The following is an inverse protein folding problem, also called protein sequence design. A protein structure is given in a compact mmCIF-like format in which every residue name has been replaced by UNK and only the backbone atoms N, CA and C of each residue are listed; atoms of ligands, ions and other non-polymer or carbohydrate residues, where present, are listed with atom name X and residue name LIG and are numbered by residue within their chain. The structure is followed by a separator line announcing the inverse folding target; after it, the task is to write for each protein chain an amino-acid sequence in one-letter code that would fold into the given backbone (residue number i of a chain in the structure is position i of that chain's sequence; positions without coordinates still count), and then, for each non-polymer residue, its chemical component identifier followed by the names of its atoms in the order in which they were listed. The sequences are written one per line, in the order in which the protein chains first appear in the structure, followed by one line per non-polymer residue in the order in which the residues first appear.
data_IF_293079254891
#
_entry.id   IF_293079254891
#
_cell.length_a   1.000
_cell.length_b   1.000
_cell.length_c   1.000
_cell.angle_alpha   90.00
_cell.angle_beta   90.00
_cell.angle_gamma   90.00
#
_symmetry.space_group_name_H-M   'P 1'
#
loop_
_entity.id
_entity.type
_entity.pdbx_description
1 polymer ?
#
# COMPACT_ATOMS: atom_id res chain seq x y z
N UNK A 1 -16.99 24.35 -22.93
CA UNK A 1 -16.70 24.48 -24.32
C UNK A 1 -17.05 22.76 -24.59
N UNK A 2 -17.96 22.88 -25.04
CA UNK A 2 -18.05 21.55 -26.61
C UNK A 2 -17.50 20.30 -26.70
N UNK A 3 -17.71 18.91 -26.30
CA UNK A 3 -17.70 17.84 -26.92
C UNK A 3 -17.97 17.78 -28.43
N UNK A 4 -17.60 16.61 -28.86
CA UNK A 4 -16.91 16.64 -30.67
C UNK A 4 -18.10 16.41 -31.49
N UNK A 5 -18.61 17.68 -32.57
CA UNK A 5 -19.74 17.72 -33.75
C UNK A 5 -19.34 16.03 -33.91
N UNK A 6 -20.80 15.54 -33.87
CA UNK A 6 -21.41 14.52 -35.02
C UNK A 6 -22.56 14.51 -35.35
N UNK A 7 -22.92 14.80 -36.93
CA UNK A 7 -24.43 15.45 -36.77
C UNK A 7 -25.35 13.85 -36.86
N UNK A 8 -26.38 14.22 -36.74
CA UNK A 8 -27.49 13.15 -35.96
C UNK A 8 -27.67 12.97 -37.38
N UNK A 9 -28.14 11.48 -37.16
CA UNK A 9 -29.48 10.84 -38.48
C UNK A 9 -30.64 10.73 -37.56
N UNK A 10 -31.29 12.05 -38.62
CA UNK A 10 -32.59 11.66 -38.71
C UNK A 10 -33.45 10.26 -38.33
N UNK A 11 -34.43 9.91 -37.40
CA UNK A 11 -35.20 8.86 -37.50
C UNK A 11 -34.50 7.42 -37.08
N UNK A 12 -35.31 6.99 -35.72
CA UNK A 12 -35.40 6.01 -35.25
C UNK A 12 -35.73 4.85 -36.31
N UNK A 13 -34.70 4.16 -36.90
CA UNK A 13 -34.65 3.19 -37.65
C UNK A 13 -33.94 1.78 -36.82
N UNK A 14 -34.90 0.93 -37.32
CA UNK A 14 -34.93 -0.54 -36.87
C UNK A 14 -34.10 -1.43 -36.11
N UNK A 15 -32.56 -0.94 -37.00
CA UNK A 15 -31.42 -1.91 -37.55
C UNK A 15 -29.97 -1.32 -36.50
N UNK A 16 -30.46 -0.12 -36.04
CA UNK A 16 -29.11 0.48 -35.16
C UNK A 16 -28.77 0.19 -33.66
N UNK A 17 -28.21 -0.78 -33.18
CA UNK A 17 -28.01 -0.94 -31.73
C UNK A 17 -27.04 0.19 -30.98
N UNK A 18 -26.97 1.39 -31.60
CA UNK A 18 -25.95 2.54 -31.15
C UNK A 18 -27.50 3.25 -30.94
N UNK A 19 -27.76 3.84 -29.49
CA UNK A 19 -28.95 4.35 -29.30
C UNK A 19 -27.85 5.80 -28.84
N UNK A 20 -28.27 7.07 -29.04
CA UNK A 20 -27.69 8.47 -28.78
C UNK A 20 -28.56 9.25 -28.14
N UNK A 21 -28.42 8.81 -26.70
CA UNK A 21 -29.57 9.64 -25.49
C UNK A 21 -29.23 11.12 -25.83
N UNK A 22 -30.30 11.88 -25.29
CA UNK A 22 -30.28 13.14 -25.52
C UNK A 22 -30.81 13.99 -24.41
N UNK A 23 -30.61 15.56 -23.81
CA UNK A 23 -30.63 15.78 -22.60
C UNK A 23 -32.12 16.23 -23.00
N UNK A 24 -33.34 16.10 -22.14
CA UNK A 24 -34.65 16.62 -22.22
C UNK A 24 -34.42 18.23 -21.41
N UNK A 25 -34.81 18.97 -22.24
CA UNK A 25 -34.54 20.65 -21.63
C UNK A 25 -35.26 21.14 -20.68
N UNK A 26 -36.25 20.08 -20.49
CA UNK A 26 -37.19 20.52 -19.11
C UNK A 26 -36.96 20.09 -17.69
N UNK A 27 -36.30 18.92 -17.84
CA UNK A 27 -35.67 17.87 -16.64
C UNK A 27 -34.48 18.07 -16.10
N UNK A 28 -33.65 18.25 -17.50
CA UNK A 28 -32.07 18.02 -17.52
C UNK A 28 -31.79 16.78 -17.56
N UNK A 29 -32.50 16.06 -18.19
CA UNK A 29 -31.86 14.17 -17.44
C UNK A 29 -31.56 13.91 -19.14
N UNK A 30 -30.72 12.88 -19.53
CA UNK A 30 -30.56 11.83 -20.73
C UNK A 30 -31.86 10.95 -20.85
N UNK A 31 -32.48 10.99 -22.05
CA UNK A 31 -33.11 10.33 -22.63
C UNK A 31 -33.12 10.13 -24.05
N UNK A 32 -33.81 8.42 -24.17
CA UNK A 32 -33.74 7.72 -25.44
C UNK A 32 -34.43 8.80 -25.90
N UNK A 33 -34.20 9.51 -27.69
CA UNK A 33 -35.45 10.06 -28.32
C UNK A 33 -36.69 9.56 -28.46
N UNK A 34 -36.03 8.42 -28.95
CA UNK A 34 -37.56 7.19 -29.53
C UNK A 34 -38.16 6.67 -28.12
N UNK A 35 -37.56 6.09 -27.36
CA UNK A 35 -38.15 5.00 -26.41
C UNK A 35 -38.70 6.05 -25.02
N UNK A 36 -38.11 6.63 -24.88
CA UNK A 36 -38.15 8.15 -23.79
C UNK A 36 -37.96 7.62 -22.00
N UNK A 37 -37.00 6.14 -22.44
CA UNK A 37 -36.52 5.92 -21.43
C UNK A 37 -34.93 6.35 -21.31
N UNK A 38 -34.78 6.27 -19.88
CA UNK A 38 -33.43 6.54 -19.32
C UNK A 38 -32.27 5.94 -19.56
N UNK A 39 -31.26 5.96 -19.79
CA UNK A 39 -30.44 5.12 -20.21
C UNK A 39 -30.12 3.90 -19.81
N UNK A 40 -30.35 2.59 -19.65
CA UNK A 40 -30.32 1.30 -19.10
C UNK A 40 -28.67 1.60 -17.90
N UNK A 41 -28.39 2.12 -16.91
CA UNK A 41 -27.05 2.60 -15.77
C UNK A 41 -26.35 1.44 -16.04
N UNK A 42 -25.29 1.43 -17.53
CA UNK A 42 -24.02 0.96 -17.49
C UNK A 42 -23.27 2.40 -17.93
N UNK A 43 -23.36 2.95 -17.10
CA UNK A 43 -22.26 3.96 -17.10
C UNK A 43 -20.67 3.02 -17.37
N UNK A 44 -19.87 3.59 -18.21
CA UNK A 44 -18.52 2.86 -18.36
C UNK A 44 -18.02 3.23 -16.82
N UNK A 45 -17.74 2.19 -15.76
CA UNK A 45 -17.68 1.67 -14.34
C UNK A 45 -17.08 3.37 -14.09
N UNK A 46 -17.65 3.84 -13.19
CA UNK A 46 -16.84 5.40 -11.90
C UNK A 46 -16.27 3.61 -11.60
N UNK A 47 -15.01 3.82 -10.92
CA UNK A 47 -14.21 2.70 -10.42
C UNK A 47 -15.05 2.68 -9.10
N UNK A 48 -15.64 1.59 -8.89
CA UNK A 48 -16.76 0.81 -8.33
C UNK A 48 -16.33 0.99 -6.67
N UNK A 49 -16.99 1.61 -5.48
CA UNK A 49 -16.59 2.49 -4.36
C UNK A 49 -15.77 1.54 -3.89
N UNK A 50 -14.28 1.76 -3.69
CA UNK A 50 -13.30 0.89 -2.85
C UNK A 50 -13.56 0.79 -1.72
N UNK A 51 -14.08 -0.32 -0.78
CA UNK A 51 -14.31 -0.99 -0.16
C UNK A 51 -12.53 -0.68 1.23
N UNK A 52 -12.51 0.26 0.94
CA UNK A 52 -11.81 0.94 2.03
C UNK A 52 -11.28 0.59 3.52
N UNK A 53 -12.51 0.03 4.06
CA UNK A 53 -12.30 -0.95 5.31
C UNK A 53 -11.68 -2.23 5.42
N UNK A 54 -11.80 -2.83 3.64
CA UNK A 54 -11.11 -4.45 4.14
C UNK A 54 -9.34 -3.85 3.29
N UNK A 55 -7.97 -4.36 4.10
CA UNK A 55 -7.25 -4.07 3.74
C UNK A 55 -6.51 -4.68 2.31
N UNK A 56 -6.83 -5.82 2.09
CA UNK A 56 -6.66 -6.48 0.64
C UNK A 56 -7.27 -5.68 0.09
N UNK A 57 -8.73 -5.24 -0.35
CA UNK A 57 -9.41 -4.47 -1.32
C UNK A 57 -8.55 -3.11 -1.64
N UNK A 58 -8.54 -2.70 -0.49
CA UNK A 58 -7.07 -0.89 -0.62
C UNK A 58 -6.20 -1.10 -1.50
N UNK A 59 -5.23 -3.10 -0.87
CA UNK A 59 -3.69 -3.30 -1.63
C UNK A 59 -4.06 -3.58 -3.34
N UNK A 60 -5.36 -3.97 -3.77
CA UNK A 60 -6.11 -4.57 -4.68
C UNK A 60 -5.82 -3.41 -5.23
N UNK A 61 -6.22 -2.40 -5.08
CA UNK A 61 -6.85 -1.03 -5.56
C UNK A 61 -5.55 -0.59 -6.09
N UNK A 62 -4.90 -0.52 -5.23
CA UNK A 62 -3.38 0.32 -5.20
C UNK A 62 -2.84 -0.48 -6.55
N UNK A 63 -2.89 -1.68 -6.37
CA UNK A 63 -1.93 -2.20 -7.61
C UNK A 63 -2.58 -2.32 -8.87
N UNK A 64 -3.87 -1.55 -9.19
CA UNK A 64 -4.52 -1.46 -10.49
C UNK A 64 -4.02 0.48 -10.41
N UNK A 65 -3.31 0.79 -9.98
CA UNK A 65 -2.73 2.13 -10.32
C UNK A 65 -1.49 2.17 -11.14
N UNK A 66 -1.39 3.20 -12.13
CA UNK A 66 0.33 3.26 -12.69
C UNK A 66 1.26 2.82 -11.71
N UNK A 67 1.30 3.78 -10.10
CA UNK A 67 2.45 4.41 -9.03
C UNK A 67 2.68 3.60 -8.65
N UNK A 68 1.78 3.02 -8.36
CA UNK A 68 2.01 2.39 -6.39
C UNK A 68 3.19 1.06 -6.93
N UNK A 69 2.67 0.27 -8.17
CA UNK A 69 3.93 -0.68 -8.52
C UNK A 69 5.33 -0.14 -8.97
N UNK A 70 4.93 0.65 -9.81
CA UNK A 70 6.42 1.36 -10.30
C UNK A 70 7.39 1.81 -9.17
N UNK A 71 6.74 2.31 -7.65
CA UNK A 71 7.37 1.94 -6.81
C UNK A 71 8.48 1.22 -6.46
N UNK A 72 7.42 0.34 -6.48
CA UNK A 72 7.90 -1.16 -5.95
C UNK A 72 9.06 -1.85 -7.00
N UNK A 73 9.06 -1.67 -8.37
CA UNK A 73 9.99 -1.69 -9.36
C UNK A 73 11.00 -1.28 -9.31
N UNK A 74 10.94 0.31 -9.43
CA UNK A 74 12.14 1.00 -9.34
C UNK A 74 13.37 0.87 -7.97
N UNK A 75 12.68 0.90 -7.01
CA UNK A 75 13.24 1.01 -5.66
C UNK A 75 13.89 -1.09 -5.67
N UNK A 76 13.12 -2.02 -6.25
CA UNK A 76 13.90 -3.15 -6.80
C UNK A 76 15.22 -3.00 -7.39
N UNK A 77 15.25 -2.55 -8.36
CA UNK A 77 15.74 -2.08 -9.94
C UNK A 77 16.91 -1.10 -8.75
N UNK A 78 16.83 -0.43 -8.15
CA UNK A 78 17.83 0.28 -7.59
C UNK A 78 18.83 -0.41 -5.79
N UNK A 79 18.31 -1.34 -5.50
CA UNK A 79 18.97 -2.12 -4.84
C UNK A 79 20.67 -2.35 -4.26
N UNK A 80 21.35 -2.15 -5.97
CA UNK A 80 21.86 -2.13 -5.96
C UNK A 80 23.30 -1.31 -5.67
N UNK A 81 22.82 -0.11 -5.55
CA UNK A 81 23.05 1.38 -5.06
C UNK A 81 23.44 1.41 -3.68
N UNK A 82 24.83 1.94 -3.32
CA UNK A 82 25.33 1.53 -2.03
C UNK A 82 24.78 2.42 -0.94
N UNK A 83 23.16 2.80 -0.88
CA UNK A 83 22.55 4.20 -0.15
C UNK A 83 20.96 3.47 -0.68
N UNK A 84 20.41 3.66 0.51
CA UNK A 84 18.94 3.32 0.35
C UNK A 84 17.81 4.51 -0.18
N UNK A 85 16.61 3.89 -1.18
CA UNK A 85 16.14 4.82 -1.65
C UNK A 85 14.62 4.26 -0.96
N UNK A 86 13.69 5.37 -0.72
CA UNK A 86 12.47 5.53 -0.71
C UNK A 86 11.62 6.75 -1.49
N UNK A 87 10.24 6.48 -1.15
CA UNK A 87 9.06 7.35 -1.71
C UNK A 87 8.45 7.43 -0.73
N UNK A 88 7.94 8.73 -0.33
CA UNK A 88 6.53 9.56 0.39
C UNK A 88 5.46 10.05 -0.80
N UNK A 89 4.12 9.07 -0.61
CA UNK A 89 3.31 9.77 -1.91
C UNK A 89 2.47 10.11 -0.96
N UNK A 90 1.12 10.79 -1.88
CA UNK A 90 0.05 11.06 -1.98
C UNK A 90 -0.98 10.50 -2.82
N UNK A 91 -2.48 10.53 -2.66
CA UNK A 91 -3.52 10.17 -3.64
C UNK A 91 -3.02 9.03 -4.09
N UNK A 92 -3.07 8.11 -3.37
CA UNK A 92 -2.47 6.72 -4.21
C UNK A 92 -3.18 6.29 -5.41
N UNK A 93 -4.70 6.18 -5.25
CA UNK A 93 -5.41 5.33 -5.75
C UNK A 93 -5.98 6.25 -7.13
N UNK A 94 -5.17 7.56 -7.24
CA UNK A 94 -5.01 8.62 -8.15
C UNK A 94 -4.05 8.22 -9.43
N UNK A 95 -4.30 8.21 -11.04
CA UNK A 95 -3.29 7.89 -11.50
C UNK A 95 -1.80 9.28 -11.69
N UNK A 96 -1.80 10.12 -10.53
CA UNK A 96 -0.81 11.21 -10.60
C UNK A 96 0.12 11.14 -10.10
N UNK A 97 1.16 11.42 -10.51
CA UNK A 97 2.41 11.60 -9.71
C UNK A 97 2.34 11.99 -8.75
N UNK A 98 2.29 11.75 -7.30
CA UNK A 98 2.41 12.59 -6.21
C UNK A 98 3.08 12.00 -4.85
N UNK A 99 4.04 12.38 -5.43
CA UNK A 99 5.46 11.50 -4.80
C UNK A 99 6.50 12.64 -4.34
N UNK A 100 7.65 11.78 -3.49
CA UNK A 100 9.00 12.72 -2.91
C UNK A 100 9.72 11.69 -3.09
N UNK A 101 10.80 11.45 -3.95
CA UNK A 101 11.81 10.68 -3.86
C UNK A 101 12.52 11.18 -2.51
N UNK A 102 13.11 10.19 -2.17
CA UNK A 102 14.46 10.29 -1.01
C UNK A 102 15.57 9.23 -0.58
N UNK A 103 16.50 10.00 -0.76
CA UNK A 103 17.61 9.11 -0.85
C UNK A 103 18.44 9.36 0.63
N UNK A 104 18.56 7.96 1.19
CA UNK A 104 19.67 7.27 2.09
C UNK A 104 21.13 8.22 2.04
N UNK A 105 21.93 7.96 2.91
CA UNK A 105 23.47 8.51 2.47
C UNK A 105 24.00 7.25 2.37
N UNK A 106 25.16 7.43 1.65
CA UNK A 106 26.31 6.88 1.21
C UNK A 106 26.96 5.54 1.82
N UNK A 107 26.71 4.12 1.81
CA UNK A 107 27.78 3.41 2.89
C UNK A 107 26.98 3.59 3.81
N UNK A 108 25.07 3.39 4.07
CA UNK A 108 24.72 3.53 5.37
C UNK A 108 23.27 2.86 4.94
N UNK A 109 23.15 2.36 5.57
CA UNK A 109 22.09 1.23 6.35
C UNK A 109 20.65 1.66 6.77
N UNK A 110 20.62 2.58 6.02
CA UNK A 110 19.64 3.87 6.75
C UNK A 110 19.13 5.06 5.48
N UNK A 111 18.10 5.03 5.97
CA UNK A 111 17.05 6.04 5.39
C UNK A 111 16.14 6.77 6.14
N UNK A 112 16.39 8.35 6.09
CA UNK A 112 16.16 9.67 6.80
C UNK A 112 14.57 9.66 5.78
N UNK A 113 13.13 9.36 6.09
CA UNK A 113 12.29 9.75 5.93
C UNK A 113 11.41 10.45 6.85
N UNK A 114 10.85 11.79 6.45
CA UNK A 114 10.47 12.97 7.29
C UNK A 114 9.46 13.54 6.79
N UNK A 115 8.02 12.83 6.85
CA UNK A 115 6.94 13.54 5.81
C UNK A 115 6.66 14.82 7.34
N UNK A 116 6.94 16.25 5.78
CA UNK A 116 6.56 17.63 6.60
C UNK A 116 5.19 17.52 6.41
N UNK A 117 4.37 17.22 5.61
CA UNK A 117 2.66 17.09 5.80
C UNK A 117 1.86 15.66 6.19
N UNK A 118 0.80 15.46 6.76
CA UNK A 118 0.44 14.09 6.39
C UNK A 118 0.42 13.47 5.08
N UNK A 119 0.66 12.35 5.27
CA UNK A 119 0.94 11.10 3.78
C UNK A 119 -0.44 10.35 3.84
N UNK A 120 -0.26 9.68 2.52
CA UNK A 120 -1.11 8.90 2.48
C UNK A 120 -0.59 7.10 1.96
N UNK A 121 1.19 7.22 2.71
CA UNK A 121 2.17 5.69 2.23
C UNK A 121 3.09 6.52 2.27
N UNK A 122 4.23 5.12 2.44
CA UNK A 122 5.73 5.24 2.07
C UNK A 122 6.30 3.92 1.48
N UNK A 123 7.59 4.16 0.74
CA UNK A 123 7.80 2.47 0.66
C UNK A 123 9.54 3.28 0.67
N UNK A 124 10.09 1.94 1.05
CA UNK A 124 11.52 2.31 1.09
C UNK A 124 12.16 0.99 0.44
N UNK A 125 13.62 0.80 0.09
CA UNK A 125 14.57 -0.54 -0.52
C UNK A 125 15.82 -0.61 0.87
N UNK A 126 16.14 -1.45 1.07
CA UNK A 126 16.98 -2.39 1.51
C UNK A 126 17.94 -2.15 0.24
N UNK A 127 18.93 -1.47 0.58
CA UNK A 127 19.79 -1.86 -0.67
C UNK A 127 21.01 -2.84 -0.70
N UNK A 128 21.58 -3.72 -1.04
CA UNK A 128 22.73 -4.88 -1.28
C UNK A 128 23.70 -5.19 -0.32
N UNK A 129 24.00 -4.48 0.66
CA UNK A 129 24.67 -4.32 1.57
C UNK A 129 24.64 -6.19 2.26
N UNK A 130 25.45 -6.76 2.74
CA UNK A 130 25.29 -8.08 3.18
C UNK A 130 25.04 -7.99 4.89
N UNK A 131 24.92 -6.58 5.51
CA UNK A 131 24.35 -6.41 6.70
C UNK A 131 22.67 -5.91 6.71
N UNK A 132 22.20 -5.90 5.55
CA UNK A 132 21.13 -5.45 5.27
C UNK A 132 19.96 -6.66 5.91
N UNK A 133 18.70 -6.38 6.41
CA UNK A 133 17.72 -7.02 6.59
C UNK A 133 16.80 -7.24 5.20
N UNK A 134 16.28 -8.77 5.26
CA UNK A 134 15.47 -8.87 4.32
C UNK A 134 13.74 -8.59 4.40
N UNK A 135 14.09 -7.81 5.56
CA UNK A 135 12.63 -8.22 5.95
C UNK A 135 12.65 -6.57 7.25
N UNK A 136 10.99 -5.79 7.39
CA UNK A 136 11.19 -4.81 8.05
C UNK A 136 12.11 -4.74 9.43
N UNK A 137 13.10 -3.91 9.79
CA UNK A 137 13.62 -3.23 10.68
C UNK A 137 12.89 -2.97 11.86
N UNK A 138 13.70 -3.13 13.16
CA UNK A 138 13.08 -2.18 14.16
C UNK A 138 12.79 -0.62 13.90
N UNK A 139 14.14 0.05 12.89
CA UNK A 139 13.62 1.48 13.06
C UNK A 139 12.50 1.26 12.35
N UNK A 140 12.40 0.89 11.28
CA UNK A 140 11.17 0.79 10.17
C UNK A 140 9.65 0.92 10.93
N UNK A 141 9.46 0.24 12.10
CA UNK A 141 8.28 0.07 13.19
C UNK A 141 8.38 1.56 14.16
N UNK A 142 9.60 1.78 14.68
CA UNK A 142 9.65 2.95 15.66
C UNK A 142 9.38 4.32 14.67
N UNK A 143 10.19 4.29 13.14
CA UNK A 143 9.40 5.61 12.46
C UNK A 143 8.20 5.29 12.17
N UNK A 144 7.21 3.89 11.76
CA UNK A 144 5.93 4.16 11.69
C UNK A 144 4.97 4.59 13.03
N UNK A 145 5.31 4.04 13.93
CA UNK A 145 4.31 4.75 15.11
C UNK A 145 4.98 6.35 15.32
N UNK A 146 6.13 6.63 15.57
CA UNK A 146 6.27 8.19 15.52
C UNK A 146 5.58 9.49 14.30
N UNK A 147 5.53 8.48 13.42
CA UNK A 147 4.62 9.20 12.15
C UNK A 147 2.96 8.91 12.46
N UNK A 148 2.82 7.73 13.49
CA UNK A 148 0.92 7.60 13.54
C UNK A 148 0.97 8.40 14.79
N UNK A 149 1.74 8.70 15.87
CA UNK A 149 1.84 9.82 16.71
C UNK A 149 1.81 11.17 16.86
N UNK A 150 2.45 11.67 15.66
CA UNK A 150 2.70 12.99 14.92
C UNK A 150 1.88 13.38 13.97
N UNK A 151 0.78 12.04 13.98
CA UNK A 151 -0.24 13.08 12.87
C UNK A 151 0.52 13.37 11.16
N UNK A 152 0.70 12.41 10.92
CA UNK A 152 1.77 12.25 9.88
C UNK A 152 1.31 11.13 9.25
N UNK A 153 0.08 10.29 9.35
CA UNK A 153 -0.64 9.54 8.44
C UNK A 153 -1.84 10.03 8.21
N UNK A 154 -2.13 10.27 7.00
CA UNK A 154 -3.53 11.15 6.42
C UNK A 154 -4.44 9.99 6.73
N UNK A 155 -4.40 8.67 6.73
CA UNK A 155 -6.13 8.17 6.38
C UNK A 155 -5.21 6.06 7.57
N UNK A 156 -5.07 5.98 8.17
CA UNK A 156 -4.68 4.93 9.04
C UNK A 156 -5.40 3.85 8.05
N UNK A 157 -6.89 3.93 7.95
CA UNK A 157 -7.51 2.68 6.89
C UNK A 157 -7.08 2.51 5.60
N UNK A 158 -6.12 3.48 4.90
CA UNK A 158 -6.02 3.73 3.27
C UNK A 158 -4.22 3.30 3.46
N UNK A 159 -3.31 4.28 4.44
CA UNK A 159 -2.22 4.43 4.69
C UNK A 159 -1.21 2.87 4.62
N UNK A 160 -0.37 2.88 4.04
CA UNK A 160 0.42 1.78 3.65
C UNK A 160 2.16 2.00 3.54
N UNK A 161 2.92 1.03 4.40
CA UNK A 161 3.84 1.07 4.32
C UNK A 161 4.90 -0.07 3.83
N UNK A 162 5.69 0.09 3.00
CA UNK A 162 6.53 -1.01 2.34
C UNK A 162 7.96 -1.05 2.45
N UNK A 163 8.29 -2.24 2.04
CA UNK A 163 9.56 -2.27 1.89
C UNK A 163 10.09 -3.18 0.66
N UNK A 164 11.01 -3.26 0.09
CA UNK A 164 11.94 -3.44 -0.39
C UNK A 164 13.10 -4.39 -1.09
N UNK A 165 13.48 -5.47 -0.87
CA UNK A 165 15.10 -5.64 -0.95
C UNK A 165 14.97 -6.39 -2.73
N UNK A 166 16.78 -6.88 -2.74
CA UNK A 166 16.65 -7.71 -3.71
C UNK A 166 15.81 -9.33 -4.27
N UNK A 167 15.36 -9.60 -2.91
CA UNK A 167 14.29 -10.92 -3.05
C UNK A 167 13.53 -10.82 -2.35
N UNK A 168 12.70 -9.48 -1.96
CA UNK A 168 11.53 -9.81 -1.10
C UNK A 168 10.94 -8.51 -1.32
N UNK A 169 9.56 -8.16 -1.46
CA UNK A 169 8.69 -6.85 -1.16
C UNK A 169 7.87 -7.31 -0.31
N UNK A 170 7.05 -6.61 0.58
CA UNK A 170 6.67 -6.47 1.51
C UNK A 170 5.57 -5.22 1.95
N UNK A 171 4.11 -5.31 2.51
CA UNK A 171 3.41 -4.06 2.75
C UNK A 171 2.76 -4.14 4.16
N UNK A 172 3.21 -3.23 5.18
CA UNK A 172 2.48 -3.29 6.41
C UNK A 172 1.03 -2.43 6.27
N UNK A 173 -0.21 -2.45 6.72
CA UNK A 173 -0.69 -1.52 7.02
C UNK A 173 -1.48 -1.70 8.30
N UNK A 174 -1.64 -0.48 9.46
CA UNK A 174 -2.36 -0.75 10.47
C UNK A 174 -3.92 -0.46 10.23
N UNK A 175 -4.52 -2.15 10.57
CA UNK A 175 -5.86 -2.50 10.60
C UNK A 175 -6.31 -2.65 11.72
N UNK A 176 -5.75 -2.06 13.25
CA UNK A 176 -6.20 -2.15 14.01
C UNK A 176 -5.29 -0.76 15.37
N UNK A 177 -5.47 0.44 14.30
CA UNK A 177 -5.09 1.35 15.49
C UNK A 177 -5.25 1.52 16.88
N UNK A 178 -5.75 0.66 17.84
CA UNK A 178 -6.05 1.02 19.28
C UNK A 178 -4.97 0.07 19.79
N UNK A 179 -4.86 -1.46 18.56
CA UNK A 179 -3.65 -2.14 19.30
C UNK A 179 -2.00 -1.36 18.51
N UNK A 180 -1.90 -0.57 17.46
CA UNK A 180 -0.88 -0.13 17.10
C UNK A 180 -0.43 0.60 18.19
N UNK A 181 -1.14 1.97 18.85
CA UNK A 181 -0.81 2.85 19.94
C UNK A 181 -0.87 2.02 21.13
N UNK A 182 -1.35 1.56 21.73
CA UNK A 182 -0.79 0.12 22.70
C UNK A 182 -0.11 -0.47 22.44
N UNK A 183 0.59 -1.34 21.66
CA UNK A 183 1.78 -1.75 21.04
C UNK A 183 2.98 -0.43 21.47
N UNK A 184 2.69 0.89 20.45
CA UNK A 184 3.42 2.01 20.55
C UNK A 184 3.92 2.45 21.88
N UNK A 185 3.09 2.65 22.28
CA UNK A 185 3.16 3.51 23.93
C UNK A 185 3.76 2.44 24.40
N UNK A 186 3.79 1.14 24.73
CA UNK A 186 4.64 0.08 25.69
C UNK A 186 5.69 -0.02 25.02
N UNK A 187 6.11 0.01 23.59
CA UNK A 187 7.84 -0.77 23.40
C UNK A 187 7.91 0.40 22.43
N UNK A 188 7.92 1.68 21.92
CA UNK A 188 8.45 2.41 21.74
C UNK A 188 8.56 3.75 22.01
N UNK A 189 7.74 4.16 22.87
CA UNK A 189 7.61 5.11 23.52
C UNK A 189 8.28 6.06 24.63
N UNK A 190 9.08 4.95 25.37
CA UNK A 190 10.27 5.21 26.20
C UNK A 190 11.19 3.96 26.22
N UNK A 191 12.92 4.54 26.35
CA UNK A 191 13.88 3.93 26.46
C UNK A 191 13.86 2.40 26.96
N UNK A 192 13.12 1.95 28.64
CA UNK A 192 12.73 0.80 28.42
C UNK A 192 12.08 -0.06 27.73
N UNK A 193 11.14 0.15 27.15
CA UNK A 193 10.39 -0.13 26.20
C UNK A 193 10.73 -0.14 24.76
N UNK A 194 11.69 0.19 24.76
CA UNK A 194 12.11 0.01 23.09
C UNK A 194 13.94 -0.45 23.08
N UNK A 195 13.77 -0.47 24.37
CA UNK A 195 15.33 -1.69 24.54
C UNK A 195 14.99 -3.46 24.41
N UNK A 196 13.93 -3.35 25.30
CA UNK A 196 12.91 -4.49 25.00
C UNK A 196 12.50 -4.67 24.02
N UNK A 197 11.91 -4.22 23.16
CA UNK A 197 11.66 -4.84 21.86
C UNK A 197 12.74 -4.91 20.39
N UNK A 198 13.50 -4.14 21.04
CA UNK A 198 14.64 -4.07 20.23
C UNK A 198 15.51 -5.59 20.33
N UNK A 199 15.66 -6.01 21.90
CA UNK A 199 16.20 -6.76 22.10
C UNK A 199 15.78 -8.10 21.65
N UNK A 200 14.25 -8.35 21.77
CA UNK A 200 13.25 -9.82 21.60
C UNK A 200 13.13 -9.65 20.38
N UNK A 201 13.16 -8.53 19.02
CA UNK A 201 13.68 -8.62 17.89
C UNK A 201 14.17 -9.38 17.12
N UNK A 202 15.58 -8.63 17.54
CA UNK A 202 16.68 -9.19 16.73
C UNK A 202 17.38 -10.45 17.54
N UNK A 203 17.42 -10.28 19.16
CA UNK A 203 18.05 -11.18 19.99
C UNK A 203 17.13 -12.53 20.13
N UNK A 204 16.12 -12.33 20.36
CA UNK A 204 15.39 -13.60 20.88
C UNK A 204 14.50 -14.15 19.93
N UNK A 205 14.10 -13.34 18.69
CA UNK A 205 13.26 -13.94 17.54
C UNK A 205 14.81 -14.62 16.33
N UNK A 206 15.59 -13.98 16.69
CA UNK A 206 16.81 -14.38 16.05
C UNK A 206 16.55 -13.48 14.18
N UNK A 207 16.08 -12.43 14.42
CA UNK A 207 16.18 -11.71 13.10
C UNK A 207 17.21 -11.18 12.53
N UNK A 208 18.08 -11.59 11.30
CA UNK A 208 20.06 -11.12 11.65
C UNK A 208 19.78 -10.98 9.77
N UNK A 209 20.90 -10.37 9.75
CA UNK A 209 20.73 -10.03 7.67
C UNK A 209 21.16 -11.58 7.32
N UNK A 210 22.03 -12.63 8.19
CA UNK A 210 22.48 -14.07 7.57
C UNK A 210 21.77 -15.12 7.54
N UNK A 211 20.05 -14.92 7.79
CA UNK A 211 19.13 -15.87 7.33
C UNK A 211 18.88 -16.02 5.96
N UNK A 212 17.99 -16.69 5.33
CA UNK A 212 17.26 -16.75 4.10
C UNK A 212 16.15 -15.82 4.59
N UNK A 213 15.93 -15.09 3.53
CA UNK A 213 14.46 -14.28 3.56
C UNK A 213 13.47 -14.79 3.92
N UNK A 214 12.97 -15.96 4.00
CA UNK A 214 11.65 -17.27 4.16
C UNK A 214 11.75 -16.96 6.02
N UNK A 215 13.49 -17.42 6.32
CA UNK A 215 13.21 -17.27 7.95
C UNK A 215 13.35 -15.89 8.67
N UNK A 216 13.95 -14.93 8.20
CA UNK A 216 13.65 -13.59 8.66
C UNK A 216 11.79 -13.53 8.65
N UNK A 217 11.11 -13.83 7.09
CA UNK A 217 9.82 -13.28 7.22
C UNK A 217 8.77 -14.30 8.48
N UNK A 218 9.33 -15.71 8.26
CA UNK A 218 8.61 -16.56 10.00
C UNK A 218 9.03 -16.01 11.10
N UNK A 219 10.27 -15.47 11.20
CA UNK A 219 10.94 -14.84 12.93
C UNK A 219 10.03 -13.40 12.98
N UNK A 220 9.91 -12.58 11.96
CA UNK A 220 8.86 -11.35 11.81
C UNK A 220 8.07 -11.47 12.26
N UNK A 221 6.65 -12.35 11.53
CA UNK A 221 5.48 -12.86 11.63
C UNK A 221 4.80 -13.49 12.99
N UNK A 222 6.26 -14.15 13.81
CA UNK A 222 5.76 -14.22 15.21
C UNK A 222 5.91 -13.70 15.97
N UNK A 223 7.19 -12.40 15.89
CA UNK A 223 6.90 -11.27 16.24
C UNK A 223 5.66 -10.34 16.14
N UNK A 224 4.91 -10.41 15.08
CA UNK A 224 3.54 -9.64 14.94
C UNK A 224 2.62 -10.40 15.34
N UNK A 225 2.81 -11.57 15.46
CA UNK A 225 1.81 -12.75 16.51
C UNK A 225 1.56 -12.46 17.86
N UNK A 226 3.37 -12.32 18.61
CA UNK A 226 3.10 -12.47 19.74
C UNK A 226 3.08 -10.81 20.58
N UNK A 227 3.57 -9.91 20.04
CA UNK A 227 3.30 -8.47 20.17
C UNK A 227 2.23 -8.06 19.82
N UNK A 228 0.96 -8.05 18.89
CA UNK A 228 0.30 -7.84 18.20
C UNK A 228 -0.41 -6.44 18.32
N UNK A 229 1.09 -5.49 17.04
CA UNK A 229 0.51 -4.19 16.89
C UNK A 229 -0.32 -3.97 16.23
N UNK A 230 -1.58 -4.64 16.01
CA UNK A 230 -2.99 -4.08 15.17
C UNK A 230 -2.53 -3.92 13.33
N UNK A 231 -1.03 -4.51 13.40
CA UNK A 231 -0.54 -4.84 11.52
C UNK A 231 -1.04 -5.54 10.73
N UNK A 232 -1.95 -5.44 9.61
CA UNK A 232 -1.37 -6.54 8.77
C UNK A 232 -0.65 -6.68 7.75
N UNK A 233 0.04 -7.78 7.51
CA UNK A 233 1.28 -7.76 6.38
C UNK A 233 1.11 -8.77 5.13
N UNK A 234 1.60 -8.28 4.05
CA UNK A 234 1.54 -8.28 2.86
C UNK A 234 2.59 -8.74 1.89
N UNK A 235 2.61 -9.72 1.45
CA UNK A 235 4.07 -10.22 1.13
C UNK A 235 3.83 -10.08 -0.62
N UNK A 236 4.39 -9.37 -1.25
CA UNK A 236 4.66 -9.08 -3.00
C UNK A 236 4.50 -10.55 -3.70
N UNK A 237 4.04 -11.35 -4.96
CA UNK A 237 4.81 -11.88 -5.37
C UNK A 237 6.19 -11.83 -6.24
N UNK A 238 6.94 -12.65 -7.21
CA UNK A 238 8.14 -11.94 -7.76
C UNK A 238 7.96 -10.95 -8.56
N UNK A 239 6.82 -10.92 -9.62
CA UNK A 239 6.79 -9.91 -10.13
C UNK A 239 6.30 -8.99 -9.84
N UNK A 240 6.33 -8.71 -8.78
CA UNK A 240 5.12 -7.52 -7.65
C UNK A 240 4.03 -7.13 -8.75
N UNK A 241 3.14 -7.63 -8.91
CA UNK A 241 2.13 -7.48 -9.65
C UNK A 241 0.68 -7.87 -8.44
N UNK A 242 1.15 -8.32 -7.46
CA UNK A 242 -0.16 -8.34 -6.58
C UNK A 242 0.59 -9.25 -5.38
N UNK A 243 -0.03 -8.55 -3.64
CA UNK A 243 -0.03 -9.01 -2.78
C UNK A 243 -0.97 -10.00 -2.08
N UNK A 244 -0.13 -10.72 -1.25
CA UNK A 244 -0.85 -11.49 -0.53
C UNK A 244 -0.75 -11.39 0.65
N UNK A 245 -2.13 -11.19 1.86
CA UNK A 245 -1.82 -11.04 3.26
C UNK A 245 -1.35 -12.56 3.67
N UNK A 246 -0.32 -12.76 4.50
CA UNK A 246 0.48 -13.29 5.10
C UNK A 246 0.16 -13.63 6.86
N UNK A 247 0.04 -14.36 7.47
CA UNK A 247 0.32 -14.97 8.59
C UNK A 247 1.00 -16.01 9.00
N UNK A 248 1.29 -16.33 10.17
CA UNK A 248 1.86 -17.75 10.65
C UNK A 248 0.52 -18.76 11.02
N UNK A 249 0.50 -19.92 10.86
CA UNK A 249 -0.65 -20.98 10.94
C UNK A 249 0.31 -21.63 12.49
N UNK A 250 -0.07 -22.24 12.49
CA UNK A 250 0.06 -23.02 14.53
C UNK A 250 1.24 -23.88 14.34
N UNK A 251 1.33 -23.99 13.13
CA UNK A 251 2.76 -25.10 12.89
C UNK A 251 3.98 -24.35 12.68
N UNK A 252 4.10 -23.02 12.34
CA UNK A 252 4.90 -21.94 12.30
C UNK A 252 5.35 -21.76 10.65
N UNK A 253 3.96 -22.04 9.93
CA UNK A 253 4.43 -22.02 8.53
C UNK A 253 3.99 -20.61 7.78
N UNK A 254 4.44 -20.02 7.45
CA UNK A 254 3.60 -18.95 6.58
C UNK A 254 2.34 -19.59 5.33
N UNK A 255 1.22 -18.69 5.78
CA UNK A 255 0.56 -19.15 4.93
C UNK A 255 -0.90 -17.58 4.31
N UNK A 256 -1.51 -17.83 3.63
CA UNK A 256 -2.52 -17.15 3.14
C UNK A 256 -3.07 -16.42 4.27
N UNK A 257 -3.61 -15.75 4.48
CA UNK A 257 -4.43 -14.97 5.33
C UNK A 257 -5.39 -14.02 4.60
N UNK A 258 -6.79 -14.90 4.84
CA UNK A 258 -8.31 -14.01 4.57
C UNK A 258 -8.37 -12.73 4.57
N UNK A 259 -9.10 -11.51 3.97
CA UNK A 259 -9.15 -10.43 4.11
C UNK A 259 -10.27 -9.85 5.07
N UNK A 260 -11.19 -11.45 5.21
CA UNK A 260 -12.59 -11.10 5.61
C UNK A 260 -12.82 -11.54 7.05
#
# INVERSE_FOLDING_TARGET
TTNPPNTLPDECGEDRNWVVYVIDTNTGEWKNPCTQEEPPIEWPDEPGEYNLNNPCDVIDSLMTTNNYPLYYSTLRDSVSANYEKGYLFWNPFSNSTNYIEVNGEADSLSINMYPATAIDGAVHNHNNDPRRLSIFSFDDFYSLYDWFISGKIKDTKTFTFGMVSDSTAYTMMITDSTGFVNFGNKYLNDEKGVQLFKSVFYIAFGITPNNLASENEKRFLKALQIFNPGISFFKANNTLTNFERVKLNPDGDTVPYPCN
#
